data_IF_559944111491
#
_entry.id   IF_559944111491
#
_cell.length_a   1.000
_cell.length_b   1.000
_cell.length_c   1.000
_cell.angle_alpha   90.00
_cell.angle_beta   90.00
_cell.angle_gamma   90.00
#
_symmetry.space_group_name_H-M   'P 1'
#
loop_
_entity.id
_entity.type
_entity.pdbx_description
1 polymer ?
#
# COMPACT_ATOMS: atom_id res chain seq x y z
N UNK A 1 -14.36 -7.11 -22.28
CA UNK A 1 -13.54 -7.05 -21.14
C UNK A 1 -13.21 -8.78 -20.61
N UNK A 2 -11.92 -9.21 -20.95
CA UNK A 2 -12.27 -10.52 -20.26
C UNK A 2 -11.64 -10.22 -18.63
N UNK A 3 -12.00 -11.62 -18.49
CA UNK A 3 -12.21 -11.41 -16.88
C UNK A 3 -11.36 -12.84 -16.45
N UNK A 4 -11.44 -12.89 -15.52
CA UNK A 4 -10.98 -14.19 -14.22
C UNK A 4 -11.47 -15.65 -15.07
N UNK A 5 -10.32 -16.42 -15.92
CA UNK A 5 -10.85 -17.93 -15.82
C UNK A 5 -11.90 -18.44 -14.87
N UNK A 6 -13.64 -18.97 -15.01
CA UNK A 6 -13.88 -19.02 -14.39
C UNK A 6 -14.04 -20.46 -13.74
N UNK A 7 -13.21 -21.15 -14.11
CA UNK A 7 -12.41 -22.43 -13.99
C UNK A 7 -11.49 -22.08 -12.82
N UNK A 8 -10.54 -20.88 -12.70
CA UNK A 8 -9.54 -21.02 -12.17
C UNK A 8 -9.48 -21.10 -10.60
N UNK A 9 -8.76 -21.30 -9.95
CA UNK A 9 -9.04 -21.84 -8.50
C UNK A 9 -8.68 -20.55 -7.21
N UNK A 10 -8.53 -19.55 -7.75
CA UNK A 10 -8.33 -18.24 -7.10
C UNK A 10 -8.62 -18.61 -5.83
N UNK A 11 -7.57 -17.76 -4.89
CA UNK A 11 -7.67 -18.01 -3.51
C UNK A 11 -7.21 -16.71 -2.61
N UNK A 12 -6.31 -15.89 -3.39
CA UNK A 12 -6.01 -14.82 -3.03
C UNK A 12 -6.63 -13.46 -4.04
N UNK A 13 -6.97 -12.36 -3.46
CA UNK A 13 -7.04 -11.25 -4.13
C UNK A 13 -6.18 -10.06 -3.30
N UNK A 14 -5.80 -9.83 -3.67
CA UNK A 14 -4.70 -8.69 -3.74
C UNK A 14 -5.22 -6.92 -4.33
N UNK A 15 -5.40 -5.95 -3.29
CA UNK A 15 -6.17 -5.09 -4.20
C UNK A 15 -5.32 -3.55 -3.92
N UNK A 16 -4.60 -2.82 -4.80
CA UNK A 16 -4.23 -1.50 -4.37
C UNK A 16 -5.99 -0.34 -4.14
N UNK A 17 -5.33 0.44 -3.10
CA UNK A 17 -6.26 1.27 -2.86
C UNK A 17 -6.67 2.49 -3.16
N UNK A 18 -5.95 3.40 -3.20
CA UNK A 18 -5.80 4.36 -4.20
C UNK A 18 -5.93 5.31 -5.67
N UNK A 19 -7.21 4.72 -6.60
CA UNK A 19 -7.00 5.09 -7.55
C UNK A 19 -7.43 3.33 -8.21
N UNK A 20 -7.69 2.42 -7.25
CA UNK A 20 -7.66 1.01 -7.70
C UNK A 20 -9.09 0.86 -6.83
N UNK A 21 -8.98 0.68 -5.74
CA UNK A 21 -9.97 -0.25 -4.77
C UNK A 21 -11.24 0.64 -4.17
N UNK A 22 -10.89 1.99 -3.73
CA UNK A 22 -11.15 3.01 -3.63
C UNK A 22 -12.04 4.01 -4.77
N UNK A 23 -12.95 4.37 -4.47
CA UNK A 23 -14.17 5.23 -5.72
C UNK A 23 -13.31 6.67 -5.90
N UNK A 24 -13.95 7.50 -7.53
CA UNK A 24 -13.16 8.97 -6.99
C UNK A 24 -13.26 9.92 -5.70
N UNK A 25 -13.53 9.39 -4.83
CA UNK A 25 -13.94 9.74 -3.62
C UNK A 25 -13.10 9.60 -2.38
N UNK A 26 -12.44 8.87 -2.85
CA UNK A 26 -11.42 7.97 -1.75
C UNK A 26 -12.31 7.55 -0.90
N UNK A 27 -13.11 6.53 -0.80
CA UNK A 27 -14.10 6.12 -0.28
C UNK A 27 -14.16 4.41 -0.53
N UNK A 28 -14.43 3.78 0.06
CA UNK A 28 -14.81 2.25 0.07
C UNK A 28 -16.00 1.98 -0.93
N UNK A 29 -16.46 1.59 -1.74
CA UNK A 29 -17.96 1.59 -2.55
C UNK A 29 -18.42 0.78 -1.44
N UNK A 30 -19.98 1.09 -1.62
CA UNK A 30 -20.93 0.46 -0.08
C UNK A 30 -21.14 -1.06 -0.78
N UNK A 31 -21.03 -1.32 -1.82
CA UNK A 31 -20.96 -2.69 -2.80
C UNK A 31 -19.93 -3.43 -2.73
N UNK A 32 -18.95 -2.95 -2.03
CA UNK A 32 -17.53 -4.12 -1.67
C UNK A 32 -17.88 -5.20 -0.76
N UNK A 33 -18.65 -4.74 0.20
CA UNK A 33 -18.76 -5.08 1.78
C UNK A 33 -19.40 -7.13 1.34
N UNK A 34 -20.55 -7.00 0.49
CA UNK A 34 -21.04 -8.37 -0.08
C UNK A 34 -20.48 -8.89 -1.04
N UNK A 35 -19.57 -7.96 -1.95
CA UNK A 35 -18.51 -9.09 -3.06
C UNK A 35 -17.16 -9.58 -1.90
N UNK A 36 -16.96 -8.97 -1.24
CA UNK A 36 -16.07 -9.45 0.06
C UNK A 36 -16.47 -10.71 0.74
N UNK A 37 -17.38 -10.47 1.15
CA UNK A 37 -18.07 -11.29 2.19
C UNK A 37 -18.06 -12.57 0.89
N UNK A 38 -18.64 -12.61 -0.22
CA UNK A 38 -18.63 -13.98 -1.00
C UNK A 38 -17.67 -14.49 -1.52
N UNK A 39 -16.55 -13.53 -1.30
CA UNK A 39 -15.21 -14.45 -1.48
C UNK A 39 -14.60 -15.17 -0.67
N UNK A 40 -14.66 -14.34 0.78
CA UNK A 40 -14.42 -15.08 2.07
C UNK A 40 -15.28 -16.35 1.79
N UNK A 41 -16.49 -16.34 2.00
CA UNK A 41 -17.41 -17.05 2.00
C UNK A 41 -16.87 -18.55 0.72
N UNK A 42 -16.55 -18.10 0.24
CA UNK A 42 -15.45 -19.65 -1.01
C UNK A 42 -13.81 -19.41 -0.70
N UNK A 43 -13.55 -19.06 0.31
CA UNK A 43 -12.45 -19.59 0.88
C UNK A 43 -11.55 -18.72 0.47
N UNK A 44 -11.82 -17.51 -0.25
CA UNK A 44 -10.91 -16.61 -1.28
C UNK A 44 -10.80 -15.32 -0.11
N UNK A 45 -9.12 -14.97 -0.20
CA UNK A 45 -8.62 -13.72 1.02
C UNK A 45 -8.73 -13.02 0.46
N UNK A 46 -9.40 -11.86 0.39
CA UNK A 46 -9.16 -10.79 0.25
C UNK A 46 -8.05 -9.76 1.00
N UNK A 47 -7.14 -9.08 0.30
CA UNK A 47 -5.72 -8.61 0.71
C UNK A 47 -5.89 -6.73 0.45
N UNK A 48 -5.93 -5.95 1.06
CA UNK A 48 -5.64 -4.36 0.84
C UNK A 48 -4.41 -4.55 0.45
N UNK A 49 -3.84 -3.83 -0.24
CA UNK A 49 -2.35 -3.50 -0.34
C UNK A 49 -1.87 -2.15 -0.75
N UNK A 50 -1.38 -1.34 0.04
CA UNK A 50 -1.09 0.34 0.25
C UNK A 50 -0.06 0.81 0.84
N UNK A 51 0.37 2.16 0.63
CA UNK A 51 1.02 2.78 1.52
C UNK A 51 0.73 3.27 2.55
N UNK A 52 -0.31 3.32 3.02
CA UNK A 52 -1.39 3.62 4.36
C UNK A 52 -0.72 2.63 5.22
N UNK A 53 -0.35 3.31 6.44
CA UNK A 53 -0.31 2.77 7.80
C UNK A 53 -0.95 1.18 7.78
N UNK A 54 -0.44 0.16 8.53
CA UNK A 54 -1.37 -1.29 8.82
C UNK A 54 -2.68 -0.61 9.82
N UNK A 55 -2.76 -0.05 10.97
CA UNK A 55 -3.46 0.80 11.70
C UNK A 55 -4.48 1.39 11.19
N UNK A 56 -4.40 1.94 10.30
CA UNK A 56 -5.32 2.66 9.12
C UNK A 56 -5.84 1.79 8.29
N UNK A 57 -5.43 1.15 7.62
CA UNK A 57 -6.23 -0.11 6.98
C UNK A 57 -7.03 -1.32 7.52
N UNK A 58 -6.52 -1.74 8.96
CA UNK A 58 -7.20 -2.41 9.80
C UNK A 58 -8.52 -1.70 10.44
N UNK A 59 -8.49 -0.80 10.60
CA UNK A 59 -10.05 -0.13 10.86
C UNK A 59 -10.73 0.39 9.41
N UNK A 60 -10.14 0.56 8.40
CA UNK A 60 -11.04 0.62 7.46
C UNK A 60 -11.48 -0.62 7.04
N UNK A 61 -11.26 -1.48 7.39
CA UNK A 61 -11.56 -2.99 7.28
C UNK A 61 -12.06 -3.79 8.50
N UNK A 62 -12.86 -3.01 9.63
CA UNK A 62 -12.73 -3.44 10.86
C UNK A 62 -13.94 -4.34 10.45
N UNK A 63 -14.80 -4.21 9.56
CA UNK A 63 -16.09 -5.04 9.11
C UNK A 63 -15.86 -6.49 8.89
N UNK A 64 -14.65 -6.69 7.90
CA UNK A 64 -14.21 -8.05 7.46
C UNK A 64 -13.86 -8.83 8.82
N UNK A 65 -13.32 -8.60 10.22
CA UNK A 65 -12.61 -9.51 11.22
C UNK A 65 -11.36 -8.92 10.95
N UNK A 66 -10.57 -10.70 11.45
CA UNK A 66 -9.33 -10.25 10.84
C UNK A 66 -9.04 -10.53 9.29
N UNK A 67 -7.98 -9.74 8.78
CA UNK A 67 -7.82 -10.21 7.31
C UNK A 67 -6.41 -9.76 7.12
N UNK A 68 -5.71 -10.69 6.35
CA UNK A 68 -3.97 -10.27 5.59
C UNK A 68 -3.99 -8.96 4.53
N UNK A 69 -3.47 -8.25 5.29
CA UNK A 69 -3.03 -6.62 4.74
C UNK A 69 -1.72 -6.87 5.04
N UNK A 70 -1.50 -6.02 3.55
CA UNK A 70 -0.12 -5.56 3.03
C UNK A 70 -0.09 -3.87 2.91
N UNK A 71 1.16 -3.30 3.94
CA UNK A 71 0.82 -2.27 4.19
C UNK A 71 2.08 -1.39 3.92
N UNK A 72 2.57 0.02 4.29
CA UNK A 72 3.24 0.79 4.08
C UNK A 72 4.47 0.82 2.84
N UNK A 73 3.95 0.27 1.54
CA UNK A 73 4.69 0.07 0.22
C UNK A 73 5.08 -1.31 0.49
N UNK A 74 4.10 -2.66 1.30
CA UNK A 74 4.86 -3.54 1.30
C UNK A 74 6.18 -3.99 2.11
N UNK A 75 6.60 -2.92 3.14
CA UNK A 75 7.34 -2.88 4.11
C UNK A 75 6.97 -4.02 5.51
N UNK A 76 5.72 -3.87 5.69
CA UNK A 76 4.94 -5.07 6.51
C UNK A 76 4.02 -5.56 5.69
N UNK A 77 3.65 -7.12 6.13
CA UNK A 77 2.46 -7.75 6.49
C UNK A 77 2.17 -8.30 7.28
N UNK A 78 0.84 -8.36 7.33
CA UNK A 78 -0.15 -8.96 8.66
C UNK A 78 -1.03 -9.90 8.08
N UNK A 79 -1.42 -10.98 8.74
CA UNK A 79 -2.69 -11.70 8.89
C UNK A 79 -3.03 -11.79 9.95
N UNK A 80 -4.21 -10.89 10.35
CA UNK A 80 -4.30 -10.51 11.40
C UNK A 80 -3.46 -9.45 12.80
N UNK A 81 -3.54 -10.38 13.37
CA UNK A 81 -2.46 -10.15 14.38
C UNK A 81 -1.08 -10.33 14.67
N UNK A 82 -0.90 -11.59 13.37
CA UNK A 82 0.41 -12.55 13.37
C UNK A 82 1.10 -11.44 12.02
N UNK A 83 2.46 -11.43 12.65
CA UNK A 83 3.37 -10.48 11.50
C UNK A 83 3.65 -11.87 10.36
N UNK A 84 3.57 -11.21 9.44
CA UNK A 84 4.04 -12.39 8.22
C UNK A 84 5.45 -12.33 7.89
N UNK A 85 5.74 -10.83 7.82
CA UNK A 85 7.38 -10.38 6.70
C UNK A 85 6.67 -8.92 7.37
N UNK A 86 8.17 -8.50 7.90
CA UNK A 86 8.48 -7.01 7.90
C UNK A 86 10.05 -6.64 7.56
N UNK A 87 9.96 -5.32 6.94
CA UNK A 87 11.22 -4.96 6.27
C UNK A 87 12.16 -3.88 7.33
N UNK A 88 12.86 -3.94 7.94
CA UNK A 88 13.57 -3.62 8.96
C UNK A 88 14.89 -2.19 8.71
N UNK A 89 14.36 -1.10 8.84
CA UNK A 89 15.73 0.32 8.17
C UNK A 89 16.77 -0.22 9.57
N UNK A 90 18.33 -0.22 8.70
CA UNK A 90 19.00 -0.05 9.92
C UNK A 90 19.03 1.23 10.57
N UNK A 91 19.08 1.41 11.58
CA UNK A 91 19.27 2.30 12.91
C UNK A 91 19.92 3.68 12.41
N UNK A 92 21.31 3.64 11.36
CA UNK A 92 22.31 4.56 11.18
C UNK A 92 21.91 5.24 9.74
N UNK A 93 20.63 4.67 9.01
CA UNK A 93 19.88 4.94 8.09
C UNK A 93 19.06 6.21 8.17
N UNK A 94 18.23 5.42 9.69
CA UNK A 94 17.04 6.16 10.04
C UNK A 94 17.93 7.62 10.76
N UNK A 95 18.53 7.49 11.05
CA UNK A 95 19.50 8.49 11.80
C UNK A 95 20.00 9.23 10.76
N UNK A 96 20.33 9.38 9.46
CA UNK A 96 20.42 10.24 8.77
C UNK A 96 19.57 10.74 7.86
N UNK A 97 18.42 10.22 7.39
CA UNK A 97 17.23 10.57 7.12
C UNK A 97 16.72 11.90 8.24
N UNK A 98 17.20 11.10 9.82
CA UNK A 98 16.19 12.36 10.18
C UNK A 98 17.23 13.65 10.22
N UNK A 99 18.56 13.96 10.39
CA UNK A 99 19.18 14.70 10.17
C UNK A 99 19.08 15.19 8.82
N UNK A 100 19.12 14.83 7.78
CA UNK A 100 18.95 15.27 6.02
C UNK A 100 17.81 15.62 6.41
N UNK A 101 16.12 15.27 7.00
CA UNK A 101 15.04 16.56 6.66
C UNK A 101 15.60 17.46 7.80
N UNK A 102 16.37 17.61 8.84
CA UNK A 102 16.48 18.62 9.60
C UNK A 102 17.11 20.01 9.09
N UNK A 103 18.14 19.42 7.87
CA UNK A 103 18.95 20.47 7.98
C UNK A 103 18.03 21.26 6.05
N UNK A 104 16.83 20.80 5.52
CA UNK A 104 16.08 21.34 4.66
C UNK A 104 14.87 21.38 5.31
N UNK A 105 14.82 22.75 6.52
CA UNK A 105 13.38 23.60 6.96
C UNK A 105 12.87 24.65 5.68
N UNK A 106 13.73 24.91 4.77
CA UNK A 106 12.91 25.86 3.84
C UNK A 106 12.14 24.92 2.67
N UNK A 107 12.28 23.58 3.08
CA UNK A 107 11.35 22.69 2.06
C UNK A 107 9.80 22.81 3.00
N UNK A 108 9.55 23.09 4.24
CA UNK A 108 8.77 22.87 4.94
C UNK A 108 8.28 21.41 5.13
N UNK A 109 9.47 20.88 5.17
CA UNK A 109 9.76 19.32 5.50
C UNK A 109 9.26 19.00 7.24
N UNK A 110 8.09 17.89 6.89
CA UNK A 110 8.22 17.00 8.28
C UNK A 110 8.20 15.67 8.01
N UNK A 111 8.85 15.04 8.86
CA UNK A 111 9.11 13.64 9.06
C UNK A 111 7.93 12.69 10.03
N UNK A 112 7.74 11.69 9.45
CA UNK A 112 7.27 10.42 9.60
C UNK A 112 7.58 9.72 10.25
N UNK A 113 8.32 9.18 11.38
CA UNK A 113 9.33 7.58 11.22
C UNK A 113 7.95 6.41 11.59
N UNK A 114 7.96 5.49 10.40
CA UNK A 114 6.79 4.49 10.84
C UNK A 114 7.69 2.89 11.66
N UNK A 115 7.07 2.51 12.39
CA UNK A 115 7.11 1.38 13.38
C UNK A 115 5.80 0.69 13.13
N UNK A 116 5.91 -0.79 12.94
CA UNK A 116 4.75 -1.47 12.58
C UNK A 116 3.75 -1.45 12.77
N UNK A 117 3.38 -0.98 13.69
CA UNK A 117 1.88 -0.72 14.50
C UNK A 117 1.75 0.79 14.80
N UNK A 118 3.19 2.03 15.00
CA UNK A 118 2.77 3.28 15.51
C UNK A 118 3.81 4.32 14.48
N UNK A 119 3.57 5.22 13.86
CA UNK A 119 4.33 6.22 13.58
C UNK A 119 4.13 7.20 14.80
N UNK A 120 5.78 7.51 14.23
CA UNK A 120 5.85 8.95 15.25
C UNK A 120 6.70 10.35 14.79
N UNK A 121 5.92 11.33 15.19
CA UNK A 121 6.80 12.22 14.65
C UNK A 121 6.94 13.69 15.55
N UNK A 122 7.97 14.39 15.40
CA UNK A 122 8.04 15.48 15.92
C UNK A 122 7.93 17.18 16.27
N UNK A 123 6.93 16.97 14.76
CA UNK A 123 6.06 18.24 14.53
C UNK A 123 4.94 17.78 14.04
N UNK A 124 3.96 18.85 15.11
CA UNK A 124 2.18 18.70 15.73
C UNK A 124 1.72 20.19 15.29
N UNK A 125 2.11 20.84 14.52
CA UNK A 125 1.31 22.05 13.44
C UNK A 125 0.03 21.25 13.16
N UNK A 126 -0.56 21.92 12.89
CA UNK A 126 -2.26 21.62 12.41
C UNK A 126 -1.78 21.36 10.71
N UNK A 127 -1.31 22.24 10.11
CA UNK A 127 -0.82 22.17 8.38
C UNK A 127 -0.55 20.77 8.34
N UNK A 128 0.75 20.42 9.17
CA UNK A 128 1.21 18.90 8.93
C UNK A 128 0.73 17.80 9.79
N UNK A 129 0.03 17.76 10.77
CA UNK A 129 -1.21 17.17 11.27
C UNK A 129 -2.13 16.59 10.45
N UNK A 130 -2.45 17.83 9.44
CA UNK A 130 -4.05 17.62 8.72
C UNK A 130 -3.70 16.87 7.22
N UNK A 131 -1.96 16.88 6.63
CA UNK A 131 -1.37 15.88 5.82
C UNK A 131 -1.64 14.44 6.27
N UNK A 132 -1.08 14.49 7.46
CA UNK A 132 -0.35 12.91 7.98
C UNK A 132 -2.27 12.14 8.70
N UNK A 133 -2.64 12.61 8.68
CA UNK A 133 -4.32 12.05 9.23
C UNK A 133 -4.79 11.26 8.27
N UNK A 134 -4.53 11.63 6.71
CA UNK A 134 -4.96 10.13 6.31
C UNK A 134 -4.79 8.81 6.31
N UNK A 135 -3.03 8.84 6.29
CA UNK A 135 -2.43 8.04 6.22
C UNK A 135 -2.00 7.28 7.50
N UNK A 136 -2.13 7.94 8.20
CA UNK A 136 -1.19 7.79 9.50
C UNK A 136 -2.82 7.62 10.74
N UNK A 137 -3.19 6.99 11.52
CA UNK A 137 -4.40 6.78 12.56
C UNK A 137 -3.40 6.80 13.89
N UNK A 138 -2.68 5.93 13.77
CA UNK A 138 -1.60 5.18 15.04
C UNK A 138 -0.47 6.35 15.11
N UNK A 139 -0.60 7.64 15.74
CA UNK A 139 0.44 8.34 15.35
C UNK A 139 0.68 9.25 17.12
N UNK A 140 2.36 8.80 17.18
CA UNK A 140 2.33 9.12 18.49
C UNK A 140 3.56 10.89 18.69
N UNK A 141 3.34 11.56 18.80
CA UNK A 141 4.37 12.99 19.10
C UNK A 141 5.39 12.45 19.78
N UNK A 142 6.57 12.86 19.78
CA UNK A 142 7.76 12.50 20.49
C UNK A 142 8.51 14.05 20.41
N UNK A 143 9.27 14.65 21.77
CA UNK A 143 10.34 15.70 21.25
C UNK A 143 11.71 15.86 20.53
N UNK A 144 11.91 14.27 19.85
CA UNK A 144 12.94 13.86 19.49
C UNK A 144 13.20 12.63 18.61
N UNK A 145 13.17 12.41 17.44
CA UNK A 145 12.61 11.47 16.26
C UNK A 145 14.14 10.33 16.60
N UNK A 146 15.42 11.13 17.39
CA UNK A 146 16.56 10.36 17.09
C UNK A 146 16.23 9.57 18.82
N UNK A 147 15.43 9.69 19.51
CA UNK A 147 15.29 8.97 20.62
C UNK A 147 14.13 7.60 20.66
N UNK A 148 13.52 7.48 19.40
CA UNK A 148 12.88 6.58 19.13
C UNK A 148 13.34 5.13 19.04
N UNK A 149 12.87 4.33 19.81
CA UNK A 149 13.44 3.33 19.92
C UNK A 149 12.34 1.79 19.33
N UNK A 150 12.96 1.02 19.17
CA UNK A 150 12.38 -0.06 18.18
C UNK A 150 12.53 0.05 16.64
N UNK A 151 11.79 -0.64 15.76
CA UNK A 151 11.86 -1.44 14.75
C UNK A 151 11.16 -0.14 13.57
N UNK A 152 11.91 0.21 12.58
CA UNK A 152 11.19 1.36 12.03
C UNK A 152 11.71 0.26 10.75
N UNK A 153 10.44 0.71 9.91
CA UNK A 153 9.92 -0.40 8.79
C UNK A 153 9.96 0.63 7.19
N UNK A 154 9.90 2.33 7.67
CA UNK A 154 9.44 3.50 6.56
C UNK A 154 9.80 4.61 7.22
N UNK A 155 10.11 5.69 6.38
CA UNK A 155 10.16 7.25 6.57
C UNK A 155 9.36 7.55 5.81
N UNK A 156 8.51 8.69 6.09
CA UNK A 156 7.71 9.09 5.20
C UNK A 156 7.85 10.99 4.88
N UNK A 157 8.32 11.64 4.43
CA UNK A 157 8.37 13.04 4.41
C UNK A 157 7.18 13.71 3.75
N UNK A 158 6.75 14.55 4.75
CA UNK A 158 5.89 15.44 4.19
C UNK A 158 6.58 17.12 3.58
N UNK A 159 6.47 17.30 2.33
CA UNK A 159 7.35 18.52 2.02
C UNK A 159 5.86 19.54 1.67
N UNK A 160 5.74 20.37 2.51
CA UNK A 160 5.01 21.50 2.36
C UNK A 160 4.91 22.62 1.62
N UNK A 161 5.59 22.48 0.75
CA UNK A 161 6.14 23.58 -0.19
C UNK A 161 5.59 22.71 -1.83
N UNK A 162 5.52 21.28 -1.67
CA UNK A 162 5.56 20.27 -2.61
C UNK A 162 6.79 20.03 -3.65
N UNK A 163 8.09 20.58 -3.22
CA UNK A 163 9.26 20.41 -3.64
C UNK A 163 9.66 19.35 -3.37
N UNK A 164 9.06 17.89 -3.74
CA UNK A 164 9.18 16.61 -3.64
C UNK A 164 10.58 16.00 -4.16
N UNK A 165 10.88 16.98 -5.32
CA UNK A 165 12.18 15.92 -5.82
C UNK A 165 13.05 16.48 -4.88
N UNK A 166 12.97 17.78 -4.99
CA UNK A 166 14.31 18.26 -3.89
C UNK A 166 14.58 17.80 -2.51
N UNK A 167 13.65 17.23 -2.11
CA UNK A 167 13.71 16.29 -1.04
C UNK A 167 14.22 15.38 -1.47
N UNK A 168 13.92 14.64 -2.25
CA UNK A 168 14.03 13.45 -2.30
C UNK A 168 15.67 13.49 -2.89
N UNK A 169 15.78 14.22 -3.65
CA UNK A 169 17.78 14.60 -4.39
C UNK A 169 18.43 14.72 -2.76
N UNK A 170 18.35 15.36 -1.90
CA UNK A 170 18.34 15.70 -0.56
C UNK A 170 18.75 14.39 0.20
N UNK A 171 17.82 13.57 -0.02
CA UNK A 171 18.36 12.56 0.66
C UNK A 171 18.98 11.30 0.42
N UNK A 172 20.85 12.15 0.30
CA UNK A 172 21.96 11.31 -0.16
C UNK A 172 21.64 9.95 1.26
N UNK A 173 20.67 8.74 1.28
CA UNK A 173 21.00 7.61 1.76
C UNK A 173 21.26 6.44 1.04
N UNK A 174 21.48 5.10 1.75
CA UNK A 174 21.67 3.86 1.62
C UNK A 174 20.42 3.81 1.49
N UNK A 175 19.41 4.16 1.06
CA UNK A 175 18.07 3.45 1.34
C UNK A 175 17.18 3.92 -0.18
N UNK A 176 16.37 3.16 -0.56
CA UNK A 176 15.65 3.56 -1.47
C UNK A 176 14.72 4.70 -1.54
N UNK A 177 14.91 5.96 -1.92
CA UNK A 177 13.96 7.44 -2.51
C UNK A 177 12.98 6.91 -3.13
N UNK A 178 11.58 7.11 -2.83
CA UNK A 178 10.53 7.55 -3.82
C UNK A 178 9.58 8.38 -3.70
N UNK A 179 9.73 9.11 -4.61
CA UNK A 179 8.54 10.25 -4.66
C UNK A 179 7.18 9.52 -4.59
N UNK A 180 5.96 9.64 -3.61
CA UNK A 180 4.87 8.54 -3.33
C UNK A 180 3.30 9.35 -3.51
N UNK A 181 3.98 10.78 -3.90
CA UNK A 181 2.72 12.18 -4.20
C UNK A 181 3.40 13.17 -4.02
N UNK A 182 2.12 14.11 -4.42
CA UNK A 182 2.37 15.32 -4.80
C UNK A 182 3.54 16.31 -3.45
N UNK A 183 3.35 15.83 -2.41
CA UNK A 183 3.48 16.43 -0.93
C UNK A 183 4.37 15.16 -0.15
N UNK A 184 4.66 13.92 -0.60
CA UNK A 184 5.39 12.82 0.22
C UNK A 184 6.71 12.04 -0.60
N UNK A 185 7.71 12.15 0.32
CA UNK A 185 8.62 11.30 0.22
C UNK A 185 9.05 9.94 0.83
N UNK A 186 9.02 9.11 0.44
CA UNK A 186 9.28 7.61 1.05
C UNK A 186 10.65 7.39 1.20
N UNK A 187 11.24 6.74 2.21
CA UNK A 187 12.45 6.15 2.65
C UNK A 187 12.23 4.94 2.70
N UNK A 188 12.86 3.46 2.28
CA UNK A 188 12.76 2.38 2.77
C UNK A 188 13.97 1.08 2.34
N UNK A 189 14.57 0.55 2.58
CA UNK A 189 15.32 -0.42 2.04
C UNK A 189 14.66 -0.82 0.52
N UNK A 190 16.22 -0.81 -0.43
CA UNK A 190 16.14 -1.06 -1.42
C UNK A 190 15.33 -2.67 -1.94
N UNK A 191 14.77 -2.86 -3.03
CA UNK A 191 14.05 -4.04 -3.18
C UNK A 191 12.74 -4.34 -2.52
N UNK A 192 12.52 -3.50 -1.25
CA UNK A 192 10.82 -3.67 -0.61
C UNK A 192 10.15 -2.91 -1.56
N UNK A 193 8.97 -3.73 -2.12
CA UNK A 193 8.02 -3.75 -2.53
C UNK A 193 6.46 -4.20 -2.68
N UNK A 194 5.24 -3.68 -2.88
CA UNK A 194 4.33 -4.46 -2.99
C UNK A 194 4.57 -6.00 -3.60
N UNK A 195 4.75 -6.37 -4.44
CA UNK A 195 4.76 -7.20 -4.84
C UNK A 195 5.80 -8.43 -3.75
N UNK A 196 7.13 -7.96 -3.36
CA UNK A 196 8.15 -8.34 -2.29
C UNK A 196 7.18 -9.02 -1.28
N UNK A 197 6.51 -8.25 -0.85
CA UNK A 197 5.11 -8.40 0.58
C UNK A 197 4.14 -9.74 -0.18
N UNK A 198 3.44 -9.83 -1.31
CA UNK A 198 3.06 -10.59 -1.87
C UNK A 198 3.29 -11.95 -1.69
N UNK A 199 4.49 -12.03 -2.31
CA UNK A 199 5.47 -13.12 -2.29
C UNK A 199 5.67 -13.50 -0.89
N UNK A 200 6.12 -13.22 -0.24
CA UNK A 200 5.84 -13.46 1.25
C UNK A 200 4.08 -14.04 1.48
N UNK A 201 3.16 -13.66 1.44
CA UNK A 201 2.08 -13.96 2.15
C UNK A 201 1.59 -15.45 0.94
N UNK A 202 1.85 -15.01 -0.27
CA UNK A 202 1.72 -16.28 -1.05
C UNK A 202 2.29 -17.77 -0.56
N UNK A 203 4.03 -17.69 -0.41
CA UNK A 203 4.75 -18.21 0.16
C UNK A 203 4.25 -19.18 1.67
N UNK A 204 3.55 -18.36 2.58
CA UNK A 204 3.48 -18.48 3.98
C UNK A 204 1.77 -19.25 3.65
N UNK A 205 1.24 -19.15 2.89
CA UNK A 205 -0.19 -19.53 2.55
C UNK A 205 -0.28 -20.68 1.92
N UNK A 206 0.69 -21.05 0.93
CA UNK A 206 0.79 -21.88 -0.26
C UNK A 206 0.04 -21.14 -1.33
N UNK A 207 0.25 -20.43 -1.45
CA UNK A 207 -0.74 -19.90 -2.83
C UNK A 207 0.28 -19.68 -3.62
N UNK A 208 -0.28 -20.06 -4.93
CA UNK A 208 0.71 -19.61 -5.93
C UNK A 208 0.16 -18.54 -6.68
N UNK A 209 0.68 -17.95 -7.80
CA UNK A 209 0.80 -17.15 -9.01
C UNK A 209 -0.80 -17.39 -9.82
N UNK A 210 -0.74 -18.57 -10.10
CA UNK A 210 -2.15 -18.70 -10.71
C UNK A 210 -3.26 -19.23 -10.08
N UNK A 211 -3.34 -18.61 -8.71
CA UNK A 211 -4.07 -18.63 -7.77
C UNK A 211 -4.45 -17.32 -7.20
N UNK A 212 -3.71 -16.53 -7.67
CA UNK A 212 -3.63 -15.09 -6.61
C UNK A 212 -4.23 -14.02 -8.22
N UNK A 213 -4.62 -12.71 -7.32
CA UNK A 213 -5.51 -11.82 -8.68
C UNK A 213 -5.13 -10.75 -7.70
N UNK A 214 -4.71 -9.83 -8.88
CA UNK A 214 -3.97 -8.59 -8.33
C UNK A 214 -4.84 -7.16 -9.06
N UNK A 215 -4.63 -6.19 -8.60
CA UNK A 215 -5.53 -4.88 -9.28
C UNK A 215 -4.81 -3.73 -8.84
N UNK A 216 -3.98 -2.64 -9.86
CA UNK A 216 -3.58 -2.11 -9.14
C UNK A 216 -3.32 -0.74 -10.39
N UNK A 217 -2.83 0.44 -9.93
CA UNK A 217 -2.72 1.61 -10.91
C UNK A 217 -1.89 2.01 -11.35
N UNK A 218 -0.83 2.38 -10.28
CA UNK A 218 0.52 2.84 -10.28
C UNK A 218 1.51 2.79 -10.28
N UNK A 219 3.58 3.18 -10.49
CA UNK A 219 4.02 2.14 -10.73
C UNK A 219 4.69 1.11 -9.11
N UNK A 220 4.57 2.22 -7.92
CA UNK A 220 4.78 1.23 -7.03
C UNK A 220 3.97 -0.35 -6.69
N UNK A 221 2.84 -0.17 -7.83
CA UNK A 221 2.05 -2.11 -8.01
C UNK A 221 2.61 -2.68 -9.40
N UNK A 222 3.14 -2.04 -9.83
CA UNK A 222 4.22 -2.96 -10.68
C UNK A 222 4.81 -4.44 -10.86
N UNK A 223 5.20 -4.46 -9.38
CA UNK A 223 6.21 -5.42 -9.20
C UNK A 223 4.80 -7.09 -8.37
N UNK A 224 3.87 -6.41 -8.10
CA UNK A 224 2.49 -7.15 -7.28
C UNK A 224 1.75 -7.22 -8.60
N UNK A 225 1.56 -6.44 -10.03
CA UNK A 225 1.02 -6.93 -11.17
C UNK A 225 1.97 -8.10 -11.54
N UNK A 226 3.22 -8.12 -11.75
CA UNK A 226 3.88 -8.96 -11.95
C UNK A 226 3.83 -10.84 -11.33
N UNK A 227 3.45 -10.21 -9.77
CA UNK A 227 3.79 -11.77 -8.84
C UNK A 227 2.50 -12.32 -9.21
N UNK A 228 1.38 -12.34 -10.18
CA UNK A 228 0.21 -12.95 -10.24
C UNK A 228 -0.07 -13.24 -11.71
N UNK A 229 -0.64 -14.44 -12.02
CA UNK A 229 -1.21 -14.47 -13.28
C UNK A 229 -2.47 -14.16 -13.80
N UNK A 230 -3.37 -13.79 -12.94
CA UNK A 230 -4.76 -12.65 -12.95
C UNK A 230 -3.99 -11.32 -12.21
N UNK A 231 -3.38 -10.97 -13.67
CA UNK A 231 -2.82 -9.14 -13.18
C UNK A 231 -4.03 -8.34 -13.75
N UNK A 232 -4.37 -7.13 -13.62
CA UNK A 232 -4.99 -6.53 -13.81
C UNK A 232 -4.59 -4.99 -13.59
N UNK A 233 -4.42 -4.08 -14.59
CA UNK A 233 -4.81 -2.48 -14.39
C UNK A 233 -5.74 -2.27 -14.83
N UNK A 234 -5.89 -1.20 -13.53
CA UNK A 234 -7.15 -0.21 -13.86
C UNK A 234 -7.22 0.69 -15.16
N UNK A 235 -8.77 1.04 -15.98
CA UNK A 235 -8.14 1.99 -17.05
C UNK A 235 -7.84 3.51 -16.49
N UNK A 236 -8.23 3.69 -15.34
CA UNK A 236 -6.63 4.95 -15.32
C UNK A 236 -5.68 4.50 -14.92
N UNK A 237 -5.00 3.46 -14.98
CA UNK A 237 -3.47 3.18 -14.65
C UNK A 237 -2.35 3.88 -15.28
N UNK A 238 -1.47 4.09 -14.90
CA UNK A 238 -0.28 4.78 -14.98
C UNK A 238 0.52 3.35 -16.79
N UNK A 239 0.64 4.27 -17.34
CA UNK A 239 1.19 3.48 -18.72
C UNK A 239 1.86 2.24 -19.03
N UNK A 240 3.02 2.41 -17.48
CA UNK A 240 3.86 1.60 -17.52
C UNK A 240 3.09 0.08 -16.53
N UNK A 241 1.94 0.43 -15.95
CA UNK A 241 1.44 -0.32 -15.07
C UNK A 241 0.48 -1.26 -16.28
N UNK A 242 -0.13 -0.45 -17.21
CA UNK A 242 -1.22 -0.87 -17.85
C UNK A 242 -0.57 -1.58 -18.75
N UNK A 243 1.23 -1.64 -19.49
CA UNK A 243 1.76 -2.44 -19.84
C UNK A 243 2.25 -3.59 -19.38
N UNK A 244 2.16 -3.55 -17.89
CA UNK A 244 2.97 -4.83 -17.41
C UNK A 244 2.09 -5.80 -17.25
N UNK A 245 0.65 -5.81 -17.20
CA UNK A 245 -0.76 -6.35 -16.05
C UNK A 245 -1.06 -6.98 -17.48
N UNK A 246 -2.26 -8.40 -16.91
CA UNK A 246 -2.21 -9.33 -18.46
C UNK A 246 -3.47 -8.72 -18.74
N UNK A 247 -4.21 -8.28 -17.58
CA UNK A 247 -5.75 -7.33 -18.07
C UNK A 247 -5.78 -6.73 -17.52
N UNK A 248 -6.79 -5.76 -18.53
CA UNK A 248 -7.56 -4.40 -17.87
C UNK A 248 -8.94 -4.20 -17.50
N UNK A 249 -8.91 -3.97 -16.07
CA UNK A 249 -10.23 -3.54 -15.63
C UNK A 249 -10.57 -2.21 -16.12
N UNK A 250 -12.23 -1.98 -15.75
CA UNK A 250 -12.73 -0.15 -15.57
C UNK A 250 -12.32 0.45 -14.80
N UNK A 251 -12.74 1.80 -14.80
CA UNK A 251 -11.43 2.86 -13.89
C UNK A 251 -12.45 2.51 -12.51
N UNK A 252 -11.50 3.03 -11.58
CA UNK A 252 -12.13 2.84 -10.04
C UNK A 252 -13.02 3.60 -9.72
N UNK A 253 -13.27 4.52 -10.17
CA UNK A 253 -14.77 5.49 -10.57
C UNK A 253 -15.59 4.78 -11.20
N UNK A 254 -15.33 3.60 -11.41
CA UNK A 254 -16.55 3.46 -12.21
C UNK A 254 -16.65 1.39 -11.48
N UNK A 255 -15.83 1.27 -10.32
CA UNK A 255 -15.47 -0.35 -9.29
C UNK A 255 -15.12 -1.01 -10.02
N UNK A 256 -14.21 -0.71 -11.00
CA UNK A 256 -13.75 -1.64 -12.12
C UNK A 256 -13.68 -2.92 -11.33
N UNK A 257 -12.96 -3.22 -10.36
CA UNK A 257 -12.41 -4.18 -9.38
C UNK A 257 -13.44 -5.05 -8.94
N UNK A 258 -14.90 -4.63 -8.76
CA UNK A 258 -15.89 -5.18 -8.06
C UNK A 258 -16.69 -5.32 -9.21
N UNK A 259 -16.63 -5.25 -10.49
CA UNK A 259 -17.32 -5.71 -11.65
C UNK A 259 -16.71 -6.80 -12.52
N UNK A 260 -14.82 -6.81 -12.43
CA UNK A 260 -14.24 -8.33 -12.47
C UNK A 260 -14.44 -9.34 -11.32
N UNK A 261 -14.43 -9.12 -9.81
CA UNK A 261 -15.08 -9.74 -9.10
C UNK A 261 -16.00 -10.86 -9.22
N UNK A 262 -17.10 -9.72 -9.29
CA UNK A 262 -18.75 -10.28 -9.75
C UNK A 262 -18.77 -11.16 -11.03
N UNK A 263 -17.93 -10.69 -11.60
CA UNK A 263 -18.14 -11.87 -13.19
C UNK A 263 -17.54 -12.99 -12.83
N UNK A 264 -16.14 -13.10 -12.04
CA UNK A 264 -15.69 -14.40 -11.24
C UNK A 264 -16.58 -14.77 -10.47
N UNK A 265 -17.35 -14.23 -9.78
CA UNK A 265 -18.33 -15.29 -8.84
C UNK A 265 -19.67 -15.64 -9.72
N UNK A 266 -19.73 -15.03 -10.47
CA UNK A 266 -21.14 -15.43 -11.20
C UNK A 266 -20.89 -16.47 -12.14
N UNK A 267 -19.49 -16.54 -12.53
CA UNK A 267 -18.92 -17.54 -13.36
C UNK A 267 -19.13 -17.07 -14.98
N UNK A 268 -18.75 -15.76 -14.74
CA UNK A 268 -18.79 -15.18 -16.19
C UNK A 268 -17.18 -14.83 -16.64
N UNK A 269 -17.30 -15.38 -18.46
CA UNK A 269 -15.56 -15.00 -18.56
C UNK A 269 -15.23 -13.60 -18.89
N UNK A 270 -16.59 -12.74 -19.23
CA UNK A 270 -16.31 -11.28 -19.58
C UNK A 270 -17.23 -10.57 -18.47
N UNK A 271 -16.93 -9.03 -18.86
CA UNK A 271 -17.76 -8.37 -18.05
C UNK A 271 -18.73 -7.55 -18.73
#
# INVERSE_FOLDING_TARGET
MHTIDPNAQIKLVAVDMDGTFLDGNGQIPDEAWGVIDQLQARGIKFVPASGRQFVTLREQFAALGEIAIIAENGTVVMDGEEEIYSNVIDPAAVKTVIEAVREHQDLDAGLVICGRRTAYVERNDEKFMQAVAPYYRAVKFVEDLSEVQGDIIKMAVNVGTGQVQDMADALEVPLQVVVSGTHWVDAMNHGVHKGLALGALQKELGITDDQTVVFGDYPNDLEMIKAATYSFAMANAHPEVAAAANFTAPANTEHGVLQVLRAYLEGRSQL
#
